data_IF_102487261672
#
_entry.id   IF_102487261672
#
_cell.length_a   1.000
_cell.length_b   1.000
_cell.length_c   1.000
_cell.angle_alpha   90.00
_cell.angle_beta   90.00
_cell.angle_gamma   90.00
#
_symmetry.space_group_name_H-M   'P 1'
#
loop_
_entity.id
_entity.type
_entity.pdbx_description
1 polymer ?
#
# COMPACT_ATOMS: atom_id res chain seq x y z
N UNK A 1 6.88 5.12 9.77
CA UNK A 1 5.64 3.74 10.24
C UNK A 1 5.80 3.03 9.20
N UNK A 2 5.48 1.95 9.20
CA UNK A 2 5.26 0.88 8.21
C UNK A 2 3.46 0.68 8.35
N UNK A 3 3.28 1.33 6.85
CA UNK A 3 1.73 1.51 6.53
C UNK A 3 1.91 0.58 5.79
N UNK A 4 0.50 -0.03 5.59
CA UNK A 4 0.08 -1.14 4.57
C UNK A 4 -1.61 -0.85 3.94
N UNK A 5 -1.89 -1.45 2.95
CA UNK A 5 -3.65 -1.20 2.77
C UNK A 5 -3.58 -1.48 0.92
N UNK A 6 -5.05 -1.10 1.02
CA UNK A 6 -5.41 -1.39 -0.52
C UNK A 6 -5.19 -0.17 -1.78
N UNK A 7 -4.82 -0.12 -2.59
CA UNK A 7 -4.90 0.78 -3.54
C UNK A 7 -5.78 0.81 -4.05
N UNK A 8 -6.34 2.57 -4.44
CA UNK A 8 -7.44 2.73 -5.60
C UNK A 8 -7.23 3.62 -6.39
N UNK A 9 -7.92 3.16 -7.52
CA UNK A 9 -7.70 3.81 -9.08
C UNK A 9 -7.37 5.27 -8.68
N UNK A 10 -8.10 6.44 -7.61
CA UNK A 10 -7.58 7.43 -7.22
C UNK A 10 -6.18 8.63 -7.06
N UNK A 11 -5.18 7.13 -6.39
CA UNK A 11 -4.34 7.01 -5.52
C UNK A 11 -4.65 7.43 -4.04
N UNK A 12 -5.50 7.10 -3.78
CA UNK A 12 -5.17 6.66 -2.11
C UNK A 12 -5.49 4.96 -1.91
N UNK A 13 -5.33 4.84 -0.36
CA UNK A 13 -5.01 3.98 0.02
C UNK A 13 -5.83 3.49 1.07
N UNK A 14 -7.06 2.72 1.10
CA UNK A 14 -7.48 1.92 2.26
C UNK A 14 -6.44 1.28 3.16
N UNK A 15 -5.82 1.48 4.02
CA UNK A 15 -5.09 0.98 5.10
C UNK A 15 -6.01 -0.22 5.66
N UNK A 16 -5.17 -1.28 5.97
CA UNK A 16 -5.32 -2.30 7.03
C UNK A 16 -6.51 -1.94 8.19
N UNK A 17 -6.00 -0.92 8.92
CA UNK A 17 -6.74 -0.60 10.15
C UNK A 17 -8.30 0.41 9.51
N UNK A 18 -8.37 0.37 8.39
CA UNK A 18 -9.79 1.11 7.45
C UNK A 18 -9.48 2.62 7.56
N UNK A 19 -8.76 2.79 7.59
CA UNK A 19 -8.29 4.49 7.59
C UNK A 19 -7.91 4.83 6.16
N UNK A 20 -9.22 5.50 5.49
CA UNK A 20 -8.40 5.86 3.79
C UNK A 20 -7.30 7.19 3.80
N UNK A 21 -6.07 7.25 3.32
CA UNK A 21 -5.26 7.96 3.31
C UNK A 21 -4.61 8.80 1.76
N UNK A 22 -3.85 9.29 1.45
CA UNK A 22 -3.55 9.59 0.24
C UNK A 22 -1.99 9.56 0.66
N UNK A 23 -1.21 9.10 -0.10
CA UNK A 23 0.02 8.51 1.11
C UNK A 23 0.86 9.13 -0.24
N UNK A 24 2.15 10.38 0.15
CA UNK A 24 2.85 11.03 -0.50
C UNK A 24 4.09 10.26 -1.17
N UNK A 25 4.03 9.42 -2.11
CA UNK A 25 4.85 8.26 -2.53
C UNK A 25 5.27 9.43 -3.72
N UNK A 26 6.50 9.07 -4.00
CA UNK A 26 7.64 9.27 -5.31
C UNK A 26 6.34 8.96 -6.56
N UNK A 27 6.84 9.90 -7.55
CA UNK A 27 6.14 9.81 -9.00
C UNK A 27 6.39 8.29 -9.36
N UNK A 28 7.51 7.63 -9.44
CA UNK A 28 8.00 6.46 -9.99
C UNK A 28 7.32 5.58 -9.08
N UNK A 29 7.16 5.60 -8.18
CA UNK A 29 6.18 4.56 -7.12
C UNK A 29 5.01 4.22 -7.70
N UNK A 30 4.30 5.29 -7.40
CA UNK A 30 2.68 5.35 -8.08
C UNK A 30 2.82 4.89 -9.93
N UNK A 31 3.62 5.40 -10.66
CA UNK A 31 3.88 4.43 -11.74
C UNK A 31 3.91 3.26 -11.89
N UNK A 32 4.95 2.91 -10.74
CA UNK A 32 5.07 0.99 -10.65
C UNK A 32 3.61 0.59 -10.27
N UNK A 33 2.93 1.12 -8.87
CA UNK A 33 1.86 0.71 -9.13
C UNK A 33 0.56 0.51 -9.49
N UNK A 34 0.26 1.69 -10.65
CA UNK A 34 -0.62 2.10 -11.76
C UNK A 34 -0.22 0.95 -12.67
N UNK A 35 0.85 0.39 -12.95
CA UNK A 35 1.47 -0.41 -14.20
C UNK A 35 1.22 -1.74 -13.36
N UNK A 36 1.39 -2.33 -12.28
CA UNK A 36 0.39 -3.58 -11.73
C UNK A 36 -0.46 -3.60 -11.37
N UNK A 37 -1.71 -2.57 -11.36
CA UNK A 37 -2.65 -2.70 -11.10
C UNK A 37 -3.44 -2.49 -12.55
N UNK A 38 -2.82 -2.30 -14.05
CA UNK A 38 -3.31 -2.42 -14.95
C UNK A 38 -3.23 -3.64 -15.45
N UNK A 39 -2.68 -4.39 -15.11
CA UNK A 39 -2.21 -6.05 -15.44
C UNK A 39 -2.91 -7.11 -14.36
N UNK A 40 -3.53 -6.76 -13.22
CA UNK A 40 -4.18 -7.42 -12.44
C UNK A 40 -5.51 -7.32 -12.57
N UNK A 41 -6.35 -8.48 -12.89
CA UNK A 41 -7.62 -8.48 -12.21
C UNK A 41 -8.38 -7.68 -11.26
N UNK A 42 -7.52 -7.95 -9.93
CA UNK A 42 -7.94 -7.28 -9.02
C UNK A 42 -6.97 -5.94 -8.20
N UNK A 43 -7.67 -5.69 -7.60
CA UNK A 43 -6.79 -4.55 -6.89
C UNK A 43 -5.71 -4.55 -5.74
N UNK A 44 -4.71 -4.36 -5.81
CA UNK A 44 -3.55 -4.44 -5.58
C UNK A 44 -3.19 -4.27 -4.01
N UNK A 45 -2.62 -4.74 -3.35
CA UNK A 45 -2.05 -4.00 -1.57
C UNK A 45 -0.84 -3.84 -2.10
N UNK A 46 -0.63 -3.01 -1.14
CA UNK A 46 0.80 -1.58 -1.51
C UNK A 46 1.41 -1.41 0.13
N UNK A 47 2.28 -1.69 0.42
CA UNK A 47 3.27 -1.63 1.31
C UNK A 47 4.14 -0.24 1.53
N UNK A 48 4.08 0.59 2.25
CA UNK A 48 5.11 1.74 2.66
C UNK A 48 5.89 2.15 3.93
N UNK A 49 6.72 2.60 3.61
CA UNK A 49 7.18 4.16 4.62
C UNK A 49 7.02 5.08 4.64
N UNK A 50 6.00 5.67 6.07
CA UNK A 50 6.05 6.78 6.11
C UNK A 50 6.76 7.72 7.12
N UNK A 51 7.62 8.72 6.80
CA UNK A 51 8.99 9.25 7.85
C UNK A 51 8.19 10.97 7.28
N UNK A 52 8.98 11.69 8.21
CA UNK A 52 8.74 13.08 8.11
C UNK A 52 9.34 13.78 6.64
N UNK A 53 10.42 13.29 6.04
CA UNK A 53 11.06 13.53 4.87
C UNK A 53 10.30 13.13 3.21
N UNK A 54 9.02 11.79 3.89
CA UNK A 54 8.17 11.68 2.47
C UNK A 54 7.76 9.88 2.91
N UNK A 55 7.10 9.80 2.45
CA UNK A 55 6.45 8.31 1.65
C UNK A 55 7.61 7.27 0.80
N UNK A 56 7.99 6.41 1.55
CA UNK A 56 8.64 5.16 0.61
C UNK A 56 8.04 3.66 0.45
N UNK A 57 7.85 3.18 -1.08
CA UNK A 57 7.12 2.06 -1.36
C UNK A 57 8.11 1.40 -0.98
N UNK A 58 7.54 0.00 -0.36
CA UNK A 58 8.25 -0.76 -0.07
C UNK A 58 7.72 -2.47 -1.07
N UNK A 59 6.45 -2.44 -0.58
CA UNK A 59 5.88 -3.77 -1.69
C UNK A 59 4.77 -3.60 -2.55
N UNK A 60 4.58 -3.96 -3.24
CA UNK A 60 2.94 -3.98 -4.47
C UNK A 60 2.46 -5.68 -4.66
N UNK A 61 1.51 -6.22 -4.49
CA UNK A 61 1.35 -7.37 -4.53
C UNK A 61 -0.08 -7.40 -4.97
N UNK A 62 -0.40 -8.46 -5.63
CA UNK A 62 -1.66 -9.04 -5.88
C UNK A 62 -2.90 -9.79 -4.79
N UNK A 63 -1.57 -10.34 -3.74
CA UNK A 63 -2.23 -10.88 -2.23
C UNK A 63 -3.19 -9.60 -1.27
N UNK A 64 -3.80 -10.03 -0.37
CA UNK A 64 -4.03 -8.81 0.54
C UNK A 64 -3.20 -8.99 2.00
N UNK A 65 -2.25 -8.00 2.13
CA UNK A 65 -1.36 -7.71 3.28
C UNK A 65 -2.27 -7.68 4.50
N UNK A 66 -3.43 -7.25 4.63
CA UNK A 66 -4.32 -7.02 5.82
C UNK A 66 -4.71 -8.55 6.07
N UNK A 67 -4.27 -9.68 5.23
CA UNK A 67 -4.93 -10.87 6.00
C UNK A 67 -3.53 -11.40 5.97
N UNK A 68 -2.49 -11.31 6.01
CA UNK A 68 -0.78 -11.50 6.13
C UNK A 68 -0.09 -11.29 6.79
N UNK A 69 -1.39 -9.55 8.07
CA UNK A 69 -0.53 -9.09 9.10
C UNK A 69 -0.33 -9.80 9.80
N UNK A 70 0.69 -10.05 10.76
CA UNK A 70 0.92 -11.01 11.68
C UNK A 70 0.71 -10.17 12.28
N UNK A 71 -0.40 -10.33 13.50
CA UNK A 71 -1.35 -9.78 14.57
C UNK A 71 0.00 -9.44 15.79
N UNK A 72 0.38 -8.64 16.61
CA UNK A 72 1.14 -8.68 17.93
C UNK A 72 1.01 -9.49 18.65
N UNK A 73 0.27 -10.52 18.82
CA UNK A 73 -0.42 -11.54 19.50
C UNK A 73 0.33 -12.74 19.12
N UNK A 74 2.02 -12.87 18.61
CA UNK A 74 2.79 -14.02 18.98
C UNK A 74 4.07 -13.44 19.02
N UNK A 75 4.57 -12.95 20.20
CA UNK A 75 5.63 -12.80 20.72
C UNK A 75 5.58 -13.50 22.56
#
# INVERSE_FOLDING_TARGET
>A
MLRQGRWHNDGTVTTCEGQTVKPELESWATEHIQRRQRHSSVEVSVAWLEAPEGSQLLLVANEDFCTWQPTEKSF
#
